data_IF_713798193144
#
_entry.id   IF_713798193144
#
_cell.length_a   1.000
_cell.length_b   1.000
_cell.length_c   1.000
_cell.angle_alpha   90.00
_cell.angle_beta   90.00
_cell.angle_gamma   90.00
#
_symmetry.space_group_name_H-M   'P 1'
#
loop_
_entity.id
_entity.type
_entity.pdbx_description
1 polymer ?
#
# COMPACT_ATOMS: atom_id res chain seq x y z
N UNK A 1 -13.42 -11.02 -2.43
CA UNK A 1 -14.55 -10.55 -3.25
C UNK A 1 -13.67 -10.09 -4.44
N UNK A 2 -13.92 -10.01 -5.88
CA UNK A 2 -13.43 -8.93 -6.70
C UNK A 2 -13.24 -7.84 -6.52
N UNK A 3 -12.23 -6.87 -6.71
CA UNK A 3 -11.89 -5.55 -6.32
C UNK A 3 -12.85 -4.84 -7.06
N UNK A 4 -12.85 -5.12 -8.30
CA UNK A 4 -13.71 -4.96 -9.40
C UNK A 4 -15.35 -4.27 -8.65
N UNK A 5 -15.84 -5.70 -8.21
CA UNK A 5 -16.99 -6.10 -7.78
C UNK A 5 -17.26 -5.21 -6.45
N UNK A 6 -16.19 -4.80 -5.93
CA UNK A 6 -16.31 -4.14 -4.26
C UNK A 6 -16.17 -2.35 -4.76
N UNK A 7 -15.70 -1.76 -5.86
CA UNK A 7 -15.87 -0.82 -6.75
C UNK A 7 -16.87 -0.60 -6.97
N UNK A 8 -17.32 -1.67 -7.94
CA UNK A 8 -19.02 -1.56 -8.59
C UNK A 8 -19.91 -1.01 -7.34
N UNK A 9 -19.89 -1.69 -6.32
CA UNK A 9 -20.83 -1.76 -5.51
C UNK A 9 -20.54 -0.18 -4.65
N UNK A 10 -19.52 0.22 -4.17
CA UNK A 10 -18.89 1.57 -3.88
C UNK A 10 -19.58 2.74 -4.65
N UNK A 11 -19.43 2.61 -5.87
CA UNK A 11 -20.08 3.64 -6.67
C UNK A 11 -21.39 3.68 -7.05
N UNK A 12 -22.18 2.44 -6.82
CA UNK A 12 -23.27 2.33 -7.18
C UNK A 12 -24.32 2.28 -5.56
N UNK A 13 -24.27 2.15 -4.89
CA UNK A 13 -24.95 1.21 -3.58
C UNK A 13 -24.46 2.86 -2.77
N UNK A 14 -23.11 2.61 -2.85
CA UNK A 14 -22.21 3.74 -1.74
C UNK A 14 -22.68 5.22 -2.12
N UNK A 15 -23.03 5.91 -3.56
CA UNK A 15 -24.10 7.02 -3.08
C UNK A 15 -25.35 7.38 -2.71
N UNK A 16 -25.95 6.35 -3.34
CA UNK A 16 -27.48 6.55 -2.43
C UNK A 16 -27.38 6.63 -0.96
N UNK A 17 -26.28 5.88 0.00
CA UNK A 17 -26.66 5.15 0.96
C UNK A 17 -25.65 6.61 2.23
N UNK A 18 -24.54 6.91 1.25
CA UNK A 18 -24.40 8.34 0.99
C UNK A 18 -25.24 9.50 1.46
N UNK A 19 -26.36 9.41 0.69
CA UNK A 19 -27.19 10.65 0.66
C UNK A 19 -27.82 9.91 2.04
N UNK A 20 -28.59 9.13 1.86
CA UNK A 20 -29.60 8.42 2.73
C UNK A 20 -28.65 8.99 4.41
N UNK A 21 -27.66 8.60 4.82
CA UNK A 21 -26.94 8.79 6.12
C UNK A 21 -26.46 10.01 6.15
N UNK A 22 -26.33 11.05 5.21
CA UNK A 22 -26.14 12.14 5.17
C UNK A 22 -27.16 13.25 5.75
N UNK A 23 -28.40 12.40 4.74
CA UNK A 23 -29.87 13.46 5.83
C UNK A 23 -30.33 12.81 7.20
N UNK A 24 -29.68 11.42 7.74
CA UNK A 24 -29.92 11.22 9.02
C UNK A 24 -29.11 12.33 9.71
N UNK A 25 -27.94 12.18 9.54
CA UNK A 25 -26.64 13.13 9.77
C UNK A 25 -26.91 14.05 10.08
N UNK A 26 -28.24 14.92 9.10
CA UNK A 26 -28.45 16.28 9.31
C UNK A 26 -29.27 16.40 10.40
N UNK A 27 -30.44 15.37 10.30
CA UNK A 27 -31.60 15.45 11.05
C UNK A 27 -31.19 15.16 12.96
N UNK A 28 -30.40 14.35 13.00
CA UNK A 28 -29.04 14.31 13.93
C UNK A 28 -28.80 15.46 14.80
N UNK A 29 -27.65 16.11 14.01
CA UNK A 29 -27.47 17.47 14.16
C UNK A 29 -28.28 18.56 14.85
N UNK A 30 -29.67 18.39 14.28
CA UNK A 30 -30.57 19.91 14.59
C UNK A 30 -30.46 19.24 16.46
N UNK A 31 -30.61 17.74 16.92
CA UNK A 31 -30.84 17.69 18.34
C UNK A 31 -29.77 17.41 19.06
N UNK A 32 -28.64 17.54 18.67
CA UNK A 32 -27.59 17.04 19.05
C UNK A 32 -26.25 17.78 18.46
N UNK A 33 -26.08 19.05 18.80
CA UNK A 33 -25.09 20.09 18.54
C UNK A 33 -23.97 20.29 18.70
N UNK A 34 -23.55 19.48 19.83
CA UNK A 34 -22.44 19.16 20.72
C UNK A 34 -21.69 17.88 20.10
N UNK A 35 -22.52 17.40 19.39
CA UNK A 35 -21.55 16.16 18.45
C UNK A 35 -20.58 16.99 17.01
N UNK A 36 -20.64 18.06 16.75
CA UNK A 36 -19.67 18.79 15.95
C UNK A 36 -18.67 19.28 16.74
N UNK A 37 -17.95 19.33 18.52
CA UNK A 37 -16.94 19.75 18.65
C UNK A 37 -16.20 18.72 18.50
N UNK A 38 -14.58 19.09 17.93
CA UNK A 38 -13.69 18.24 18.03
C UNK A 38 -13.24 17.97 19.59
N UNK A 39 -13.05 16.67 19.67
CA UNK A 39 -12.77 16.45 20.83
C UNK A 39 -10.75 16.41 20.85
N UNK A 40 -10.14 16.15 22.56
CA UNK A 40 -8.89 15.14 22.29
C UNK A 40 -8.47 14.42 21.65
N UNK A 41 -7.68 13.65 20.86
CA UNK A 41 -7.92 12.54 20.43
C UNK A 41 -7.41 11.43 21.60
N UNK A 42 -7.98 10.60 22.02
CA UNK A 42 -7.35 9.38 22.77
C UNK A 42 -7.36 7.59 22.30
N UNK A 43 -8.87 7.48 21.64
CA UNK A 43 -8.24 6.38 21.05
C UNK A 43 -8.82 6.32 19.34
N UNK A 44 -7.60 6.55 18.65
CA UNK A 44 -7.64 6.66 17.33
C UNK A 44 -7.24 5.47 16.42
N UNK A 45 -8.24 5.60 15.61
CA UNK A 45 -8.82 4.00 14.65
C UNK A 45 -8.07 4.97 13.02
N UNK A 46 -7.20 4.30 12.45
CA UNK A 46 -6.41 4.48 11.32
C UNK A 46 -7.50 3.80 10.41
N UNK A 47 -7.56 4.25 9.05
CA UNK A 47 -8.61 2.89 7.84
C UNK A 47 -7.97 3.43 6.65
N UNK A 48 -7.02 2.30 6.58
CA UNK A 48 -6.83 1.89 5.17
C UNK A 48 -7.06 0.22 4.73
N UNK A 49 -8.01 -0.02 3.78
CA UNK A 49 -8.38 -1.26 3.74
C UNK A 49 -7.50 -2.31 2.88
N UNK A 50 -7.50 -1.90 1.51
CA UNK A 50 -7.47 -2.48 0.63
C UNK A 50 -5.96 -2.69 0.07
N UNK A 51 -5.22 -2.13 0.53
CA UNK A 51 -3.59 -1.83 -0.02
C UNK A 51 -2.61 -1.83 0.63
N UNK A 52 -1.85 -3.30 0.32
CA UNK A 52 -0.56 -3.19 1.35
C UNK A 52 0.59 -2.73 1.59
N UNK A 53 0.91 -1.90 -0.19
CA UNK A 53 1.68 -0.98 0.16
C UNK A 53 1.67 0.37 0.79
N UNK A 54 0.24 0.60 1.04
CA UNK A 54 -0.53 1.83 1.91
C UNK A 54 -0.28 1.51 2.92
N UNK A 55 -0.54 0.66 3.43
CA UNK A 55 -0.03 0.29 5.28
C UNK A 55 1.22 0.25 5.46
N UNK A 56 2.26 0.02 4.68
CA UNK A 56 3.84 0.60 4.99
C UNK A 56 4.48 1.56 4.77
N UNK A 57 3.45 2.01 4.01
CA UNK A 57 3.60 4.03 4.23
C UNK A 57 3.11 4.75 5.24
N UNK A 58 1.98 4.53 5.66
CA UNK A 58 1.24 4.85 6.77
C UNK A 58 1.89 4.87 8.24
N UNK A 59 3.72 3.94 8.08
CA UNK A 59 4.03 3.75 8.88
C UNK A 59 4.54 5.20 10.02
N UNK A 60 5.07 6.11 9.03
CA UNK A 60 5.36 7.64 9.23
C UNK A 60 4.18 8.04 10.07
N UNK A 61 3.37 8.47 9.56
CA UNK A 61 1.79 8.93 10.34
C UNK A 61 1.76 8.42 11.66
N UNK A 62 1.76 7.02 11.54
CA UNK A 62 1.35 6.21 12.63
C UNK A 62 2.26 6.96 14.38
N UNK A 63 3.65 7.10 13.75
CA UNK A 63 4.43 7.12 14.50
C UNK A 63 4.50 9.17 14.91
N UNK A 64 4.26 9.80 14.34
CA UNK A 64 3.97 10.98 14.52
C UNK A 64 2.36 10.86 14.90
N UNK A 65 1.87 10.46 14.88
CA UNK A 65 0.71 10.33 15.60
C UNK A 65 1.02 10.32 17.12
N UNK A 66 1.76 9.39 17.55
CA UNK A 66 2.14 8.84 18.62
C UNK A 66 3.00 10.14 19.70
N UNK A 67 3.37 11.06 18.47
CA UNK A 67 4.45 12.08 18.72
C UNK A 67 3.46 13.20 19.34
N UNK A 68 2.38 13.65 18.66
CA UNK A 68 1.83 14.51 18.69
C UNK A 68 0.55 14.38 19.90
N UNK A 69 0.26 13.02 20.05
CA UNK A 69 -0.67 12.38 21.16
C UNK A 69 0.12 11.47 21.98
N UNK A 70 1.01 11.68 22.71
CA UNK A 70 1.80 10.79 23.44
C UNK A 70 0.64 9.55 24.19
N UNK A 71 -0.53 10.50 24.86
CA UNK A 71 -1.40 9.64 25.74
C UNK A 71 -2.54 8.86 24.90
N UNK A 72 -2.31 8.88 23.54
CA UNK A 72 -3.74 8.26 23.25
C UNK A 72 -2.70 6.37 22.32
N UNK A 73 -3.98 6.26 22.06
CA UNK A 73 -3.69 4.39 21.66
C UNK A 73 -4.48 4.83 20.41
N UNK A 74 -3.57 3.98 19.71
CA UNK A 74 -3.84 3.97 18.00
C UNK A 74 -4.33 2.87 17.58
N UNK A 75 -5.13 2.08 16.62
CA UNK A 75 -5.63 1.66 16.09
C UNK A 75 -5.95 1.43 14.39
N UNK A 76 -5.58 0.45 13.99
CA UNK A 76 -6.03 0.07 12.14
C UNK A 76 -6.61 -0.74 11.86
N UNK A 77 -7.80 -0.17 11.31
CA UNK A 77 -8.61 -0.76 10.26
C UNK A 77 -8.43 -1.50 8.90
N UNK A 78 -7.99 -2.85 8.77
CA UNK A 78 -7.47 -3.54 7.48
C UNK A 78 -8.27 -4.59 6.52
N UNK A 79 -8.30 -5.01 5.66
CA UNK A 79 -9.20 -5.97 5.45
C UNK A 79 -8.00 -7.89 5.54
N UNK A 80 -9.14 -8.64 6.37
CA UNK A 80 -8.13 -9.70 6.66
C UNK A 80 -7.06 -10.56 6.17
N UNK A 81 -6.87 -10.32 4.96
CA UNK A 81 -5.83 -11.16 3.83
C UNK A 81 -5.00 -9.76 3.89
N UNK A 82 -4.72 -8.82 4.07
CA UNK A 82 -4.09 -7.61 4.40
C UNK A 82 -3.14 -7.21 5.76
N UNK A 83 -3.63 -7.83 6.61
CA UNK A 83 -3.48 -7.40 8.01
C UNK A 83 -1.67 -7.64 8.08
N UNK A 84 -1.32 -9.00 7.84
CA UNK A 84 0.41 -9.10 7.83
C UNK A 84 1.44 -7.85 7.21
N UNK A 85 0.75 -6.81 6.31
CA UNK A 85 1.00 -5.75 6.14
C UNK A 85 1.44 -4.51 7.07
N UNK A 86 0.36 -4.83 7.96
CA UNK A 86 0.46 -4.02 9.41
C UNK A 86 1.38 -4.77 10.18
N UNK A 87 1.30 -5.87 10.64
CA UNK A 87 1.78 -6.62 11.68
C UNK A 87 3.97 -6.45 11.47
N UNK A 88 4.10 -6.48 9.92
CA UNK A 88 5.45 -6.74 10.03
C UNK A 88 6.11 -5.31 10.05
N UNK A 89 5.49 -4.28 9.90
CA UNK A 89 6.09 -3.31 10.72
C UNK A 89 6.05 -3.01 12.06
N UNK A 90 5.92 -3.83 12.94
CA UNK A 90 5.54 -3.61 14.06
C UNK A 90 5.23 -2.08 15.02
N UNK A 91 4.66 -1.30 13.87
CA UNK A 91 4.38 0.28 14.51
C UNK A 91 3.06 -0.01 15.72
N UNK A 92 2.27 -1.05 15.36
CA UNK A 92 1.60 -1.13 16.48
C UNK A 92 1.29 -1.89 17.73
N UNK A 93 0.31 -2.25 18.40
CA UNK A 93 0.50 -3.70 19.07
C UNK A 93 -0.33 -4.51 18.30
N UNK A 94 -0.39 -5.97 17.60
CA UNK A 94 -1.16 -6.78 17.24
C UNK A 94 -2.48 -6.86 17.46
N UNK A 95 -3.06 -6.80 18.51
CA UNK A 95 -4.11 -6.57 19.35
C UNK A 95 -4.64 -5.72 18.93
N UNK A 96 -4.21 -4.22 18.94
CA UNK A 96 -4.91 -2.99 17.87
C UNK A 96 -5.39 -2.87 16.46
N UNK A 97 -4.62 -3.85 15.89
CA UNK A 97 -5.22 -4.08 14.59
C UNK A 97 -6.42 -5.23 14.26
N UNK A 98 -7.81 -4.45 13.57
CA UNK A 98 -8.67 -4.29 13.46
C UNK A 98 -9.63 -4.89 11.89
N UNK A 99 -10.01 -5.91 11.90
CA UNK A 99 -9.91 -6.44 10.48
C UNK A 99 -11.56 -6.45 10.02
N UNK A 100 -11.72 -6.58 8.73
CA UNK A 100 -12.77 -6.48 7.96
C UNK A 100 -12.91 -7.76 7.29
N UNK A 101 -13.01 -9.15 6.99
CA UNK A 101 -13.77 -10.08 5.83
C UNK A 101 -14.30 -9.55 4.83
N UNK A 102 -13.39 -9.54 3.56
CA UNK A 102 -14.37 -9.16 2.56
C UNK A 102 -14.09 -10.57 1.26
N UNK A 103 -13.95 -11.32 2.03
CA UNK A 103 -14.00 -12.68 0.97
C UNK A 103 -15.21 -12.99 -0.12
N UNK A 104 -16.55 -12.37 0.93
CA UNK A 104 -17.89 -12.55 0.22
C UNK A 104 -18.59 -11.56 0.78
N UNK A 105 -19.41 -11.10 0.00
CA UNK A 105 -20.44 -9.83 0.43
C UNK A 105 -21.25 -10.16 1.82
N UNK A 106 -21.75 -11.49 2.04
CA UNK A 106 -22.27 -11.53 3.28
C UNK A 106 -20.93 -11.13 4.63
N UNK A 107 -20.51 -11.63 4.50
CA UNK A 107 -18.90 -11.72 5.76
C UNK A 107 -18.20 -10.43 5.66
N UNK A 108 -18.67 -9.34 4.48
CA UNK A 108 -18.32 -8.37 4.36
C UNK A 108 -18.79 -7.46 5.59
N UNK A 109 -20.35 -7.62 4.96
CA UNK A 109 -21.64 -6.98 6.32
C UNK A 109 -21.45 -7.23 7.46
N UNK A 110 -21.15 -8.72 7.93
CA UNK A 110 -21.56 -8.83 9.51
C UNK A 110 -19.95 -8.91 10.19
N UNK A 111 -18.82 -8.90 9.13
CA UNK A 111 -17.70 -8.38 9.79
C UNK A 111 -17.23 -7.05 9.85
N UNK A 112 -17.84 -5.98 9.29
CA UNK A 112 -18.24 -4.71 9.80
C UNK A 112 -19.17 -4.23 10.51
N UNK A 113 -19.96 -4.81 10.55
CA UNK A 113 -20.96 -4.64 12.14
C UNK A 113 -20.30 -4.93 12.95
N UNK A 114 -19.29 -6.61 13.08
CA UNK A 114 -18.70 -7.17 14.02
C UNK A 114 -17.57 -5.60 14.61
N UNK A 115 -17.06 -4.65 13.49
CA UNK A 115 -15.96 -4.15 13.80
C UNK A 115 -16.65 -2.75 14.30
N UNK A 116 -17.95 -2.39 13.91
CA UNK A 116 -19.03 -1.20 14.06
C UNK A 116 -19.03 -1.35 16.08
N UNK A 117 -19.05 -2.66 16.40
CA UNK A 117 -19.51 -3.12 17.85
C UNK A 117 -18.24 -2.58 18.63
N UNK A 118 -17.01 -2.98 17.81
CA UNK A 118 -16.16 -2.82 18.95
C UNK A 118 -15.43 -2.01 18.68
N UNK A 119 -15.98 -1.08 17.98
CA UNK A 119 -15.23 0.78 17.88
C UNK A 119 -16.25 1.46 19.13
N UNK A 120 -17.33 0.53 19.34
CA UNK A 120 -18.09 1.27 20.40
C UNK A 120 -17.27 0.84 21.71
N UNK A 121 -16.98 -0.21 21.79
CA UNK A 121 -16.33 -0.93 22.79
C UNK A 121 -15.36 -0.31 23.71
N UNK A 122 -14.45 0.13 22.42
CA UNK A 122 -13.05 1.15 22.46
C UNK A 122 -13.11 2.10 22.85
N UNK A 123 -14.47 2.71 22.85
CA UNK A 123 -14.89 4.19 22.25
C UNK A 123 -13.92 4.57 21.27
N UNK A 124 -13.98 4.54 20.33
CA UNK A 124 -13.22 4.97 19.43
C UNK A 124 -13.72 6.52 19.44
N UNK A 125 -12.71 7.74 19.64
CA UNK A 125 -12.99 9.17 19.32
C UNK A 125 -12.82 9.80 18.33
N UNK A 126 -11.83 9.06 17.37
CA UNK A 126 -11.15 9.70 16.40
C UNK A 126 -10.52 8.62 15.45
N UNK A 127 -11.61 9.11 14.09
CA UNK A 127 -11.41 7.98 13.07
C UNK A 127 -10.44 8.87 11.50
N UNK A 128 -9.93 8.28 11.12
CA UNK A 128 -8.86 8.66 10.16
C UNK A 128 -8.88 7.89 8.68
N UNK A 129 -9.89 8.33 8.12
CA UNK A 129 -9.78 8.08 6.96
C UNK A 129 -8.78 8.01 5.73
N UNK A 130 -7.85 7.50 5.72
CA UNK A 130 -6.42 7.21 4.68
C UNK A 130 -7.28 6.52 3.08
N UNK A 131 -7.84 5.90 3.18
CA UNK A 131 -9.05 5.68 2.01
C UNK A 131 -9.39 6.67 0.71
N UNK A 132 -9.10 7.04 -0.39
CA UNK A 132 -8.99 7.79 -1.48
C UNK A 132 -10.59 7.68 -1.67
N UNK A 133 -11.18 8.75 -0.94
CA UNK A 133 -12.86 9.50 -1.95
C UNK A 133 -13.32 7.79 -1.73
N UNK A 134 -13.36 7.09 -0.57
CA UNK A 134 -14.02 5.79 -0.53
C UNK A 134 -15.47 6.09 0.44
N UNK A 135 -16.86 5.41 -0.12
CA UNK A 135 -17.63 5.83 0.25
C UNK A 135 -18.01 4.86 1.61
N UNK A 136 -17.60 3.75 1.08
CA UNK A 136 -18.16 2.20 2.15
C UNK A 136 -17.23 3.01 3.74
N UNK A 137 -16.07 3.61 3.95
CA UNK A 137 -15.49 3.96 4.93
C UNK A 137 -15.56 5.30 5.64
N UNK A 138 -16.13 6.12 4.39
CA UNK A 138 -17.17 7.06 4.97
C UNK A 138 -18.48 7.05 5.92
N UNK A 139 -19.27 6.02 5.44
CA UNK A 139 -20.44 5.65 5.59
C UNK A 139 -19.76 4.60 7.46
N UNK A 140 -18.81 3.99 7.23
CA UNK A 140 -17.86 3.79 8.63
C UNK A 140 -17.88 4.32 9.69
N UNK A 141 -16.91 5.52 8.99
CA UNK A 141 -16.61 6.95 10.11
C UNK A 141 -17.90 7.77 10.52
N UNK A 142 -18.77 7.45 10.18
CA UNK A 142 -20.58 8.03 10.79
C UNK A 142 -20.77 7.10 11.97
N UNK A 143 -20.80 5.55 11.37
CA UNK A 143 -21.47 4.83 11.80
C UNK A 143 -20.22 4.42 13.61
N UNK A 144 -19.49 4.65 13.30
CA UNK A 144 -18.36 4.35 14.33
C UNK A 144 -18.53 5.26 15.81
N UNK A 145 -19.47 6.39 15.60
CA UNK A 145 -19.52 6.95 16.15
C UNK A 145 -18.45 8.40 17.01
N UNK A 146 -17.42 8.34 15.98
CA UNK A 146 -16.21 8.61 16.57
C UNK A 146 -16.62 11.11 16.48
N UNK A 147 -15.77 11.43 17.72
CA UNK A 147 -16.18 12.49 17.35
C UNK A 147 -15.71 13.36 16.34
N UNK A 148 -14.02 13.16 16.06
CA UNK A 148 -13.38 13.14 15.09
C UNK A 148 -13.67 12.22 13.84
N UNK A 149 -13.54 12.84 12.95
CA UNK A 149 -13.84 12.27 11.56
C UNK A 149 -12.86 13.11 10.56
N UNK A 150 -12.06 12.46 10.22
CA UNK A 150 -10.64 12.69 9.36
C UNK A 150 -10.56 12.44 8.08
N UNK A 151 -10.37 13.17 6.85
CA UNK A 151 -10.22 12.27 5.63
C UNK A 151 -10.26 13.61 4.63
N UNK A 152 -10.29 12.99 3.32
CA UNK A 152 -10.00 13.65 1.79
C UNK A 152 -11.42 13.92 1.61
N UNK A 153 -11.71 15.56 1.40
CA UNK A 153 -12.62 15.77 0.65
C UNK A 153 -13.02 16.73 -0.43
N UNK A 154 -14.09 16.36 -1.63
CA UNK A 154 -13.95 17.34 -2.58
C UNK A 154 -14.43 18.27 -2.52
N UNK A 155 -13.61 19.29 -2.77
CA UNK A 155 -14.06 20.70 -2.17
C UNK A 155 -14.90 21.52 -3.72
N UNK A 156 -13.69 21.12 -5.14
CA UNK A 156 -14.73 21.33 -5.97
C UNK A 156 -14.48 20.24 -7.52
N UNK A 157 -13.92 18.99 -6.66
CA UNK A 157 -13.84 18.03 -7.78
C UNK A 157 -15.01 16.54 -8.40
N UNK A 158 -15.19 16.77 -8.83
CA UNK A 158 -16.70 16.05 -9.30
C UNK A 158 -16.47 14.75 -9.36
N UNK A 159 -17.48 13.90 -9.58
CA UNK A 159 -17.53 12.73 -8.88
C UNK A 159 -17.45 11.73 -8.13
N UNK A 160 -16.28 12.55 -7.14
CA UNK A 160 -15.79 11.91 -5.50
C UNK A 160 -17.01 11.90 -4.80
N UNK A 161 -18.46 12.21 -4.67
CA UNK A 161 -19.62 12.08 -3.77
C UNK A 161 -19.12 10.63 -2.92
N UNK A 162 -18.92 11.15 -1.34
CA UNK A 162 -18.85 10.42 0.03
C UNK A 162 -19.37 10.91 0.91
N UNK A 163 -20.34 11.67 0.86
CA UNK A 163 -21.42 12.08 1.65
C UNK A 163 -20.64 13.33 2.74
N UNK A 164 -21.19 13.64 4.10
CA UNK A 164 -21.17 14.83 4.47
C UNK A 164 -20.70 14.91 6.14
N UNK A 165 -20.16 13.12 6.28
CA UNK A 165 -19.36 13.11 7.73
C UNK A 165 -18.67 13.48 7.69
N UNK A 166 -18.03 13.82 7.46
CA UNK A 166 -16.19 14.40 7.93
C UNK A 166 -16.38 15.56 8.77
N UNK A 167 -15.93 15.77 10.16
CA UNK A 167 -15.61 16.94 10.62
C UNK A 167 -14.30 17.58 10.51
N UNK A 168 -13.64 16.85 10.25
CA UNK A 168 -11.76 17.66 9.48
C UNK A 168 -11.71 17.77 8.08
N UNK A 169 -12.14 17.97 7.77
CA UNK A 169 -11.99 17.67 5.81
C UNK A 169 -10.68 18.16 5.14
N UNK A 170 -9.81 17.63 4.67
CA UNK A 170 -8.45 17.68 4.37
C UNK A 170 -8.27 18.02 2.67
N UNK A 171 -7.72 18.54 2.33
CA UNK A 171 -7.47 18.32 0.66
C UNK A 171 -6.67 17.84 0.06
N UNK A 172 -6.48 16.25 -0.90
CA UNK A 172 -5.83 15.45 -1.23
C UNK A 172 -5.21 16.48 -2.57
N UNK A 173 -3.65 16.22 -1.98
CA UNK A 173 -2.76 16.29 -3.31
C UNK A 173 -2.33 15.73 -3.87
N UNK A 174 -2.62 15.70 -4.91
CA UNK A 174 -2.01 14.36 -5.71
C UNK A 174 -0.68 14.68 -6.51
N UNK A 175 0.05 15.95 -6.34
CA UNK A 175 1.13 16.63 -6.51
C UNK A 175 2.35 15.95 -6.13
N UNK A 176 2.20 15.67 -4.45
CA UNK A 176 2.84 15.23 -3.23
C UNK A 176 2.80 14.32 -3.06
N UNK A 177 3.63 13.13 -2.96
CA UNK A 177 3.77 11.91 -2.27
C UNK A 177 2.20 11.22 -0.77
N UNK A 178 2.17 10.36 -1.04
CA UNK A 178 0.75 10.04 -0.56
C UNK A 178 1.06 10.34 0.76
N UNK A 179 2.39 9.91 1.56
CA UNK A 179 2.37 9.97 3.07
C UNK A 179 2.69 11.07 3.31
N UNK A 180 2.81 12.46 2.88
CA UNK A 180 2.57 13.56 3.22
C UNK A 180 1.29 13.91 3.25
N UNK A 181 0.08 13.10 2.50
CA UNK A 181 -1.23 13.36 2.42
C UNK A 181 -1.62 12.73 3.48
N UNK A 182 -1.24 11.50 4.16
CA UNK A 182 -1.47 10.84 5.33
C UNK A 182 -0.56 12.13 6.76
N UNK A 183 0.15 12.50 6.47
CA UNK A 183 0.69 13.55 7.38
C UNK A 183 -0.52 14.61 7.33
N UNK A 184 -1.31 15.21 6.39
CA UNK A 184 -1.95 15.97 6.26
C UNK A 184 -2.89 15.83 7.20
N UNK A 185 -3.88 14.74 7.08
CA UNK A 185 -4.72 14.38 7.93
C UNK A 185 -4.66 14.42 9.59
N UNK A 186 -3.57 13.79 9.96
CA UNK A 186 -3.36 13.73 11.76
C UNK A 186 -2.53 15.59 11.91
N UNK A 187 -2.34 16.24 10.73
CA UNK A 187 -2.55 17.51 11.20
C UNK A 187 -3.23 18.26 11.37
N UNK A 188 -3.95 18.05 10.56
CA UNK A 188 -5.43 18.94 10.43
C UNK A 188 -6.48 19.01 11.73
N UNK A 189 -5.60 17.12 12.90
CA UNK A 189 -6.09 17.67 14.26
C UNK A 189 -6.29 18.71 15.24
N UNK A 190 -5.01 18.94 14.91
CA UNK A 190 -4.19 20.48 15.48
C UNK A 190 -4.28 21.65 14.70
N UNK A 191 -5.11 21.91 13.57
CA UNK A 191 -5.11 22.75 13.12
C UNK A 191 -6.46 23.86 13.27
N UNK A 192 -6.13 25.23 13.40
CA UNK A 192 -7.23 26.08 13.88
C UNK A 192 -8.23 25.58 13.55
N UNK A 193 -9.55 25.46 14.03
CA UNK A 193 -11.03 24.80 13.95
C UNK A 193 -11.75 26.23 13.01
N UNK A 194 -11.30 27.36 12.32
CA UNK A 194 -12.00 28.10 11.43
C UNK A 194 -11.25 27.93 10.43
N UNK A 195 -10.20 27.51 9.97
CA UNK A 195 -9.13 27.26 8.88
C UNK A 195 -9.59 26.15 7.46
N UNK A 196 -10.18 26.80 6.50
CA UNK A 196 -10.18 25.62 5.28
C UNK A 196 -9.97 26.38 3.99
N UNK A 197 -9.28 25.25 3.34
CA UNK A 197 -9.06 24.11 3.69
C UNK A 197 -8.40 23.94 4.99
N UNK A 198 -8.64 22.65 5.52
CA UNK A 198 -7.58 22.41 6.49
C UNK A 198 -6.37 22.01 5.89
N UNK A 199 -5.34 23.17 7.10
CA UNK A 199 -3.41 23.12 6.71
C UNK A 199 -3.13 23.67 5.88
N UNK A 200 -3.08 24.73 5.96
CA UNK A 200 -2.00 26.08 4.73
C UNK A 200 -0.76 26.25 5.06
N UNK A 201 0.07 25.29 5.54
CA UNK A 201 1.59 24.93 5.70
C UNK A 201 2.27 23.41 5.05
N UNK A 202 3.07 23.99 4.21
CA UNK A 202 3.98 22.81 4.14
C UNK A 202 4.57 21.73 5.59
N UNK A 203 4.45 20.06 5.49
CA UNK A 203 4.61 19.35 6.35
C UNK A 203 6.73 19.24 6.14
N UNK A 204 7.06 19.62 7.16
CA UNK A 204 8.35 19.86 7.35
C UNK A 204 8.83 18.37 7.58
N UNK A 205 8.45 17.49 8.28
CA UNK A 205 8.54 16.28 8.75
C UNK A 205 8.60 15.37 7.46
N UNK A 206 9.51 14.39 7.33
CA UNK A 206 10.07 13.78 6.22
C UNK A 206 9.62 12.14 6.79
N UNK A 207 8.73 11.34 5.20
CA UNK A 207 8.09 10.54 5.89
C UNK A 207 9.20 9.23 5.52
N UNK A 208 9.24 8.25 6.62
CA UNK A 208 10.03 7.36 6.60
C UNK A 208 9.40 5.84 6.79
N UNK A 209 10.48 4.93 6.96
CA UNK A 209 9.66 3.44 7.15
C UNK A 209 10.76 2.45 7.91
N UNK A 210 10.95 1.53 8.80
CA UNK A 210 12.05 1.16 9.34
C UNK A 210 12.41 0.09 9.03
N UNK A 211 13.94 0.29 9.44
CA UNK A 211 14.81 -1.20 8.48
C UNK A 211 14.71 -2.09 9.57
N UNK A 212 14.59 -3.54 8.76
CA UNK A 212 13.90 -4.90 9.47
C UNK A 212 14.83 -5.23 9.31
N UNK A 213 15.68 -5.84 10.36
CA UNK A 213 16.78 -6.79 10.45
C UNK A 213 16.65 -8.25 10.32
N UNK A 214 16.03 -9.27 9.55
CA UNK A 214 15.75 -10.85 9.84
C UNK A 214 17.33 -11.47 10.60
N UNK A 215 16.31 -12.03 11.50
CA UNK A 215 17.16 -12.93 12.56
C UNK A 215 17.98 -14.36 11.97
N UNK A 216 19.21 -14.67 12.48
CA UNK A 216 20.32 -15.51 12.05
C UNK A 216 19.35 -16.65 11.73
N UNK A 217 18.40 -16.97 12.68
CA UNK A 217 17.51 -18.30 12.09
C UNK A 217 16.54 -18.09 10.73
N UNK A 218 15.88 -17.02 10.75
CA UNK A 218 15.04 -16.49 9.41
C UNK A 218 15.73 -16.70 8.29
N UNK A 219 16.80 -15.53 7.92
CA UNK A 219 17.75 -15.79 7.05
C UNK A 219 18.63 -17.32 7.27
N UNK A 220 18.91 -18.13 7.72
CA UNK A 220 19.01 -19.52 7.33
C UNK A 220 18.02 -20.53 7.26
N UNK A 221 17.15 -19.74 7.35
CA UNK A 221 15.76 -21.43 6.90
C UNK A 221 15.55 -20.40 5.60
N UNK A 222 15.43 -19.24 5.15
CA UNK A 222 14.76 -18.94 3.65
C UNK A 222 16.06 -19.06 2.85
N UNK A 223 17.41 -19.45 3.27
CA UNK A 223 18.69 -19.43 2.49
C UNK A 223 18.25 -21.07 1.95
N UNK A 224 18.03 -21.76 2.91
CA UNK A 224 18.10 -23.57 3.27
C UNK A 224 16.74 -23.96 2.47
N UNK A 225 15.78 -22.75 2.54
CA UNK A 225 14.49 -23.20 0.96
C UNK A 225 15.18 -22.96 -0.24
N UNK A 226 16.08 -21.86 -0.38
CA UNK A 226 16.97 -21.77 -1.72
C UNK A 226 17.62 -22.73 -2.23
N UNK A 227 18.44 -23.03 -1.54
CA UNK A 227 18.93 -24.36 -1.26
C UNK A 227 18.63 -25.76 -2.00
N UNK A 228 17.59 -25.72 -1.56
CA UNK A 228 16.84 -27.04 -1.51
C UNK A 228 16.07 -27.21 -3.46
N UNK A 229 15.93 -25.59 -3.50
CA UNK A 229 15.40 -25.80 -4.80
C UNK A 229 16.68 -25.85 -5.79
N UNK A 230 17.77 -25.01 -5.47
CA UNK A 230 19.07 -25.44 -6.23
C UNK A 230 20.07 -25.58 -5.25
N UNK A 231 20.93 -26.89 -5.42
CA UNK A 231 22.09 -27.46 -4.79
C UNK A 231 23.54 -26.60 -4.81
N UNK A 232 23.33 -25.65 -5.88
CA UNK A 232 24.81 -25.00 -6.59
C UNK A 232 25.10 -23.37 -5.89
N UNK A 233 23.77 -23.38 -4.74
CA UNK A 233 23.49 -22.01 -3.92
C UNK A 233 24.63 -21.86 -3.21
N UNK A 234 25.51 -20.78 -2.80
CA UNK A 234 26.57 -20.95 -1.79
C UNK A 234 26.24 -19.66 -1.15
N UNK A 235 26.60 -19.45 0.47
CA UNK A 235 26.60 -18.54 1.07
C UNK A 235 27.19 -16.99 0.14
N UNK A 236 27.85 -17.12 -0.35
CA UNK A 236 28.87 -16.52 -1.19
C UNK A 236 27.89 -15.79 -2.51
N UNK A 237 26.80 -16.27 -2.76
CA UNK A 237 26.16 -16.59 -4.45
C UNK A 237 25.59 -14.63 -3.57
N UNK A 238 25.53 -14.14 -5.42
CA UNK A 238 24.82 -12.76 -5.44
C UNK A 238 23.21 -13.40 -5.64
N UNK A 239 22.11 -12.79 -4.89
CA UNK A 239 20.97 -12.82 -5.66
C UNK A 239 20.32 -11.59 -5.87
N UNK A 240 19.07 -11.89 -7.01
CA UNK A 240 18.76 -10.75 -8.06
C UNK A 240 17.33 -11.36 -7.30
N UNK A 241 16.12 -10.58 -7.08
CA UNK A 241 14.66 -11.45 -6.92
C UNK A 241 13.88 -10.61 -8.46
N UNK A 242 13.20 -11.48 -8.71
CA UNK A 242 12.37 -11.04 -9.65
C UNK A 242 10.49 -11.24 -9.43
N UNK A 243 10.22 -9.62 -9.38
CA UNK A 243 8.78 -10.21 -9.34
C UNK A 243 8.06 -9.51 -10.82
N UNK A 244 7.90 -10.07 -12.00
CA UNK A 244 7.59 -9.84 -13.02
C UNK A 244 5.61 -9.60 -12.99
N UNK A 245 5.39 -10.51 -11.95
CA UNK A 245 3.48 -10.02 -11.71
C UNK A 245 2.95 -8.89 -11.35
N UNK A 246 2.15 -7.98 -11.94
CA UNK A 246 1.66 -6.84 -11.49
C UNK A 246 0.27 -7.17 -10.78
N UNK A 247 0.02 -8.11 -10.67
CA UNK A 247 -1.46 -8.46 -9.49
C UNK A 247 -2.64 -8.10 -10.53
N UNK A 248 -3.33 -6.61 -10.16
CA UNK A 248 -4.91 -6.48 -10.01
C UNK A 248 -4.52 -5.82 -11.53
N UNK A 249 -3.58 -4.89 -11.90
CA UNK A 249 -3.08 -3.87 -12.80
C UNK A 249 -1.98 -4.51 -13.62
N UNK A 250 -2.58 -5.50 -14.79
CA UNK A 250 -1.85 -6.37 -15.82
C UNK A 250 -0.89 -5.10 -16.50
N UNK A 251 -1.35 -3.57 -16.48
CA UNK A 251 -0.76 -2.68 -17.17
C UNK A 251 0.22 -2.20 -16.78
N UNK A 252 0.45 -2.53 -15.32
CA UNK A 252 1.96 -1.66 -14.73
C UNK A 252 2.75 -3.58 -15.35
N UNK A 253 2.55 -4.12 -15.53
CA UNK A 253 3.76 -5.26 -15.96
C UNK A 253 4.89 -4.88 -16.65
N UNK A 254 6.09 -5.23 -16.69
CA UNK A 254 7.09 -5.18 -17.17
C UNK A 254 7.17 -6.15 -18.38
N UNK A 255 7.40 -5.98 -19.81
CA UNK A 255 7.37 -7.33 -20.18
C UNK A 255 8.15 -8.29 -19.87
N UNK A 256 7.51 -9.73 -20.30
CA UNK A 256 8.44 -10.91 -19.69
C UNK A 256 9.21 -10.82 -20.93
N UNK A 257 9.44 -11.19 -21.83
CA UNK A 257 10.21 -11.35 -23.24
C UNK A 257 11.70 -10.42 -22.32
N UNK A 258 11.27 -9.00 -21.49
CA UNK A 258 13.11 -8.34 -21.09
C UNK A 258 12.80 -8.93 -19.83
N UNK A 259 12.33 -9.44 -19.00
CA UNK A 259 12.42 -9.65 -17.61
C UNK A 259 13.55 -11.31 -18.36
N UNK A 260 12.80 -12.17 -19.33
CA UNK A 260 13.52 -13.18 -19.71
C UNK A 260 14.95 -12.99 -20.33
N UNK A 261 15.52 -11.80 -21.16
CA UNK A 261 16.34 -11.15 -21.93
C UNK A 261 17.08 -10.77 -20.70
N UNK A 262 17.02 -10.04 -19.60
CA UNK A 262 17.61 -9.67 -18.20
C UNK A 262 17.79 -10.86 -17.66
N UNK A 263 17.05 -11.49 -17.41
CA UNK A 263 17.14 -12.90 -16.81
C UNK A 263 18.55 -13.98 -17.22
N UNK A 264 18.48 -13.61 -18.77
CA UNK A 264 19.44 -14.53 -19.37
C UNK A 264 21.11 -13.99 -19.57
N UNK A 265 21.42 -12.50 -19.29
CA UNK A 265 22.18 -11.72 -19.33
C UNK A 265 22.89 -12.10 -17.52
N UNK A 266 21.93 -11.84 -16.98
CA UNK A 266 22.53 -12.18 -15.56
C UNK A 266 22.55 -13.14 -15.00
N UNK A 267 22.23 -13.90 -15.66
CA UNK A 267 22.56 -15.17 -15.28
C UNK A 267 24.15 -15.79 -16.30
N UNK A 268 24.81 -15.23 -16.75
CA UNK A 268 25.91 -15.32 -17.59
C UNK A 268 27.09 -14.79 -16.63
N UNK A 269 26.99 -13.99 -15.41
CA UNK A 269 27.69 -13.39 -14.18
C UNK A 269 27.80 -14.93 -12.99
N UNK A 270 29.38 -14.49 -12.56
CA UNK A 270 29.85 -15.24 -11.75
C UNK A 270 28.90 -15.74 -10.87
N UNK A 271 28.47 -16.25 -10.00
CA UNK A 271 27.81 -16.64 -9.16
C UNK A 271 26.48 -16.29 -8.42
N UNK A 272 26.10 -15.97 -9.22
CA UNK A 272 24.73 -14.63 -9.36
C UNK A 272 23.43 -16.13 -10.02
N UNK A 273 22.63 -15.40 -8.93
CA UNK A 273 21.57 -16.64 -9.16
C UNK A 273 19.98 -15.61 -8.73
N UNK A 274 18.93 -16.02 -9.65
CA UNK A 274 17.59 -15.40 -10.11
C UNK A 274 16.83 -15.85 -9.17
N UNK A 275 15.98 -15.62 -8.34
CA UNK A 275 14.94 -15.65 -7.52
C UNK A 275 13.61 -15.17 -8.24
N UNK A 276 12.88 -16.07 -8.68
CA UNK A 276 10.92 -15.58 -9.16
C UNK A 276 10.35 -15.31 -7.79
N UNK A 277 9.30 -14.89 -7.54
CA UNK A 277 8.52 -15.00 -6.51
C UNK A 277 7.42 -14.46 -7.34
N UNK A 278 6.36 -14.14 -6.43
CA UNK A 278 5.10 -14.24 -6.54
C UNK A 278 3.76 -14.84 -6.36
N UNK A 279 2.32 -14.64 -6.57
CA UNK A 279 1.61 -15.49 -6.68
C UNK A 279 0.67 -15.89 -7.33
N UNK A 280 0.49 -17.13 -7.34
CA UNK A 280 -0.90 -16.96 -8.75
C UNK A 280 -0.60 -17.33 -10.05
N UNK A 281 -0.59 -16.17 -11.13
CA UNK A 281 -0.60 -16.11 -13.10
C UNK A 281 1.32 -16.02 -12.54
N UNK A 282 1.95 -15.49 -11.59
CA UNK A 282 2.99 -15.42 -11.59
C UNK A 282 4.13 -17.37 -11.84
N UNK A 283 3.73 -18.19 -11.43
CA UNK A 283 3.76 -19.30 -11.74
C UNK A 283 4.55 -19.58 -13.51
N UNK A 284 3.20 -18.74 -14.01
CA UNK A 284 3.49 -19.19 -15.45
C UNK A 284 4.21 -18.36 -16.27
N UNK A 285 4.81 -17.47 -15.43
CA UNK A 285 5.55 -15.98 -16.09
C UNK A 285 7.53 -16.73 -15.63
N UNK A 286 7.40 -17.12 -14.40
CA UNK A 286 8.52 -18.05 -13.62
C UNK A 286 8.88 -19.10 -14.62
N UNK A 287 7.95 -19.74 -15.13
CA UNK A 287 8.70 -20.99 -16.08
C UNK A 287 8.94 -20.71 -16.98
N UNK A 288 8.71 -19.27 -17.54
CA UNK A 288 8.90 -18.79 -18.77
C UNK A 288 10.88 -18.28 -19.14
N UNK A 289 11.05 -17.45 -17.82
CA UNK A 289 12.12 -17.07 -17.29
C UNK A 289 13.00 -17.75 -17.32
N UNK A 290 12.71 -18.89 -16.06
CA UNK A 290 13.17 -19.98 -16.39
C UNK A 290 14.23 -20.69 -17.24
N UNK A 291 13.47 -20.93 -18.20
CA UNK A 291 13.80 -21.67 -19.73
C UNK A 291 15.14 -20.83 -20.04
N UNK A 292 15.51 -19.93 -19.67
CA UNK A 292 16.70 -18.66 -19.84
C UNK A 292 18.02 -19.26 -19.48
N UNK A 293 17.76 -19.51 -18.36
CA UNK A 293 19.14 -20.23 -17.53
C UNK A 293 18.56 -21.64 -16.09
N UNK A 294 18.35 -22.82 -16.83
CA UNK A 294 17.47 -23.48 -15.44
C UNK A 294 18.03 -23.50 -14.48
N UNK A 295 19.55 -23.41 -14.29
CA UNK A 295 20.59 -23.86 -13.46
C UNK A 295 21.02 -22.77 -12.13
N UNK A 296 20.43 -21.28 -13.15
CA UNK A 296 20.88 -20.21 -12.06
C UNK A 296 19.36 -19.66 -11.95
N UNK A 297 18.21 -19.80 -12.30
CA UNK A 297 17.19 -19.62 -12.00
C UNK A 297 16.19 -20.54 -10.91
N UNK A 298 15.87 -19.76 -9.98
CA UNK A 298 15.13 -20.56 -8.99
C UNK A 298 13.57 -20.25 -8.82
N UNK A 299 12.39 -20.79 -8.70
CA UNK A 299 11.55 -20.53 -8.55
C UNK A 299 10.59 -20.80 -7.47
N UNK A 300 10.38 -19.25 -6.45
CA UNK A 300 10.18 -19.38 -5.26
C UNK A 300 8.69 -19.04 -5.47
N UNK A 301 7.82 -19.11 -6.81
CA UNK A 301 6.02 -18.57 -6.75
C UNK A 301 5.21 -19.74 -6.04
N UNK A 302 4.36 -18.81 -5.06
CA UNK A 302 3.60 -19.41 -3.90
C UNK A 302 4.17 -20.32 -3.35
N UNK A 303 5.56 -20.12 -2.96
CA UNK A 303 6.70 -20.88 -1.98
C UNK A 303 6.61 -20.32 -0.41
N UNK A 304 6.41 -18.71 -0.59
CA UNK A 304 6.98 -17.41 0.65
C UNK A 304 5.56 -16.93 1.19
N UNK A 305 5.51 -17.13 2.51
CA UNK A 305 4.87 -16.04 2.92
C UNK A 305 5.18 -15.11 3.36
N UNK A 306 4.84 -14.02 3.54
CA UNK A 306 5.14 -12.70 3.54
C UNK A 306 6.23 -11.99 4.32
N UNK A 307 6.60 -12.58 5.75
CA UNK A 307 7.25 -12.28 6.67
C UNK A 307 8.79 -13.38 5.98
N UNK A 308 8.86 -14.31 5.52
CA UNK A 308 9.65 -15.28 4.54
C UNK A 308 9.79 -13.96 3.34
N UNK A 309 9.12 -13.41 2.53
CA UNK A 309 9.58 -12.44 2.10
C UNK A 309 10.75 -11.43 2.88
N UNK A 310 10.53 -11.03 3.27
CA UNK A 310 11.57 -10.02 4.40
C UNK A 310 12.77 -10.54 4.71
N UNK A 311 12.52 -11.53 5.05
CA UNK A 311 13.57 -12.50 5.53
C UNK A 311 14.75 -12.72 3.83
N UNK A 312 13.98 -13.30 2.74
CA UNK A 312 14.45 -13.22 1.62
C UNK A 312 15.28 -11.86 0.75
N UNK A 313 14.59 -10.99 1.38
CA UNK A 313 15.39 -9.68 0.87
C UNK A 313 16.24 -9.39 1.90
N UNK A 314 16.49 -9.44 2.95
CA UNK A 314 17.27 -9.88 3.82
C UNK A 314 18.76 -10.09 3.69
N UNK A 315 18.59 -11.23 2.58
CA UNK A 315 19.56 -12.17 2.29
C UNK A 315 20.04 -11.69 0.89
N UNK A 316 19.57 -10.87 0.42
CA UNK A 316 18.95 -10.92 -1.69
C UNK A 316 20.01 -9.56 -1.61
N UNK A 317 20.46 -8.95 -3.11
CA UNK A 317 21.61 -7.86 -3.40
C UNK A 317 20.28 -6.37 -3.95
N UNK A 318 19.66 -7.37 -5.01
CA UNK A 318 18.85 -6.58 -5.51
C UNK A 318 17.33 -6.84 -5.70
N UNK A 319 16.52 -6.23 -5.80
CA UNK A 319 14.67 -6.67 -6.32
C UNK A 319 14.57 -5.55 -7.54
N UNK A 320 14.24 -6.49 -8.58
CA UNK A 320 13.42 -5.84 -10.13
C UNK A 320 11.85 -6.16 -10.19
N UNK A 321 11.62 -4.88 -9.77
CA UNK A 321 10.08 -5.62 -9.50
C UNK A 321 8.75 -4.26 -10.23
N UNK A 322 8.06 -4.51 -10.66
CA UNK A 322 7.03 -3.46 -10.80
C UNK A 322 5.88 -3.13 -9.17
N UNK A 323 5.75 -1.83 -9.75
CA UNK A 323 4.79 -0.86 -9.18
C UNK A 323 3.85 -1.81 -8.40
N UNK A 324 3.85 -2.05 -7.18
CA UNK A 324 2.92 -3.34 -6.57
C UNK A 324 3.74 -3.19 -4.79
N UNK A 325 3.03 -3.93 -4.05
CA UNK A 325 3.11 -4.18 -2.14
C UNK A 325 4.72 -4.51 -2.25
N UNK A 326 5.48 -5.40 -2.80
CA UNK A 326 6.51 -5.93 -2.77
C UNK A 326 7.64 -4.70 -3.01
N UNK A 327 7.49 -3.83 -3.75
CA UNK A 327 7.95 -2.19 -3.85
C UNK A 327 8.47 -2.03 -2.35
N UNK A 328 7.07 -1.61 -1.43
CA UNK A 328 7.15 -1.01 -0.01
C UNK A 328 7.64 -1.78 0.32
N UNK A 329 7.44 -3.13 0.66
CA UNK A 329 8.14 -4.20 1.66
C UNK A 329 9.65 -4.28 1.41
N UNK A 330 10.47 -4.36 0.25
CA UNK A 330 12.04 -3.89 0.06
C UNK A 330 12.08 -2.95 0.73
N UNK A 331 11.38 -1.57 0.81
CA UNK A 331 11.89 -0.68 1.51
C UNK A 331 12.25 -0.67 3.11
N UNK A 332 12.08 -1.75 3.68
CA UNK A 332 11.88 -2.48 5.06
C UNK A 332 12.96 -2.98 5.47
N UNK A 333 14.30 -3.27 4.37
CA UNK A 333 14.99 -4.04 4.55
C UNK A 333 16.50 -3.08 3.34
N UNK A 334 17.37 -3.43 3.44
CA UNK A 334 18.96 -2.74 2.96
C UNK A 334 18.54 -3.26 1.60
N UNK A 335 17.81 -4.19 1.03
CA UNK A 335 18.00 -4.55 -0.25
C UNK A 335 17.85 -3.52 -1.60
N UNK A 336 18.58 -3.73 -2.89
CA UNK A 336 18.17 -2.58 -3.67
C UNK A 336 17.37 -2.98 -4.44
N UNK A 337 16.47 -1.90 -4.47
CA UNK A 337 14.84 -1.98 -4.48
C UNK A 337 14.84 -0.69 -6.21
N UNK A 338 14.76 -1.70 -7.20
CA UNK A 338 14.61 -1.18 -8.92
C UNK A 338 12.91 -1.66 -9.52
N UNK A 339 12.21 -0.32 -9.02
CA UNK A 339 10.82 -0.55 -9.40
C UNK A 339 10.29 0.44 -10.96
N UNK A 340 9.32 -0.49 -11.67
CA UNK A 340 9.22 -0.12 -12.70
C UNK A 340 7.49 1.10 -12.11
N UNK A 341 7.98 1.49 -13.18
CA UNK A 341 6.11 2.99 -12.92
C UNK A 341 6.27 2.85 -14.78
N UNK A 342 4.90 3.21 -14.89
CA UNK A 342 4.32 3.92 -16.02
C UNK A 342 2.85 4.38 -15.77
N UNK A 343 1.64 2.90 -15.74
CA UNK A 343 0.30 3.88 -15.37
C UNK A 343 0.24 4.65 -14.55
N UNK A 344 1.23 4.41 -13.03
CA UNK A 344 0.94 5.77 -12.13
C UNK A 344 2.63 6.13 -11.96
N UNK A 345 2.89 6.79 -10.89
CA UNK A 345 4.06 7.62 -10.67
C UNK A 345 4.83 7.61 -9.59
N UNK A 346 6.12 7.69 -10.14
CA UNK A 346 6.54 7.07 -8.61
C UNK A 346 6.93 8.02 -7.63
N UNK A 347 6.22 9.75 -8.28
CA UNK A 347 6.51 11.09 -7.25
C UNK A 347 4.97 10.94 -6.45
N UNK A 348 4.33 10.26 -6.76
CA UNK A 348 2.91 9.90 -6.00
C UNK A 348 2.90 8.78 -5.11
N UNK A 349 3.72 7.69 -5.03
CA UNK A 349 3.41 6.24 -4.86
C UNK A 349 4.92 5.55 -4.68
N UNK A 350 6.01 6.52 -4.70
CA UNK A 350 7.51 5.64 -4.77
C UNK A 350 7.91 5.08 -3.36
N UNK A 351 8.77 4.34 -3.06
CA UNK A 351 9.00 3.33 -2.08
C UNK A 351 9.84 4.63 -0.95
N UNK A 352 9.66 4.50 0.21
CA UNK A 352 10.00 5.50 1.05
C UNK A 352 11.77 5.50 1.36
N UNK A 353 12.01 4.12 1.21
CA UNK A 353 13.55 3.60 1.19
C UNK A 353 14.87 4.20 0.14
N UNK A 354 15.48 4.16 0.86
CA UNK A 354 17.04 5.05 0.38
C UNK A 354 17.43 4.41 -0.80
N UNK A 355 17.55 3.06 -0.62
CA UNK A 355 18.71 2.40 -1.85
C UNK A 355 17.10 1.76 -2.83
N UNK A 356 16.23 2.88 -3.23
CA UNK A 356 15.20 2.62 -4.19
C UNK A 356 15.32 3.33 -5.21
N UNK A 357 15.41 2.94 -6.79
CA UNK A 357 15.36 3.43 -7.78
C UNK A 357 14.00 3.23 -8.95
N UNK A 358 13.23 4.47 -8.91
CA UNK A 358 12.33 4.22 -9.76
C UNK A 358 12.62 4.48 -11.15
N UNK A 359 12.49 3.87 -12.00
CA UNK A 359 12.24 4.15 -13.38
C UNK A 359 11.08 4.39 -14.01
N UNK A 360 11.07 5.25 -14.57
CA UNK A 360 9.93 5.95 -15.25
C UNK A 360 10.34 6.77 -16.35
N UNK A 361 9.12 6.43 -17.65
CA UNK A 361 9.16 7.39 -19.17
C UNK A 361 8.73 8.59 -18.74
N UNK A 362 7.70 9.04 -17.82
CA UNK A 362 6.96 10.20 -18.13
C UNK A 362 6.47 10.64 -19.36
N UNK A 363 5.77 9.22 -20.02
CA UNK A 363 5.16 9.92 -21.43
C UNK A 363 3.66 10.55 -20.74
N UNK A 364 3.18 11.35 -21.95
CA UNK A 364 2.52 12.51 -21.78
C UNK A 364 1.03 11.57 -21.59
N UNK A 365 0.71 10.39 -21.59
CA UNK A 365 -0.60 10.02 -21.55
C UNK A 365 -0.09 9.00 -19.59
N UNK A 366 0.51 9.28 -19.04
CA UNK A 366 1.24 8.99 -18.10
C UNK A 366 1.32 10.09 -16.99
N UNK A 367 0.45 9.76 -15.80
CA UNK A 367 -0.15 8.87 -14.94
C UNK A 367 -1.37 8.73 -15.52
N UNK A 368 -1.67 7.12 -16.10
CA UNK A 368 -3.46 7.33 -16.43
C UNK A 368 -4.28 6.70 -15.91
N UNK A 369 -3.53 6.59 -14.39
CA UNK A 369 -4.11 5.37 -13.37
C UNK A 369 -4.04 6.23 -12.06
N UNK A 370 -5.21 7.06 -11.43
CA UNK A 370 -4.92 7.55 -10.32
C UNK A 370 -6.12 7.46 -8.82
N UNK A 371 -6.55 8.43 -8.22
CA UNK A 371 -7.26 8.01 -7.15
C UNK A 371 -8.91 8.59 -7.91
N UNK A 372 -8.31 9.71 -8.94
CA UNK A 372 -9.94 10.26 -9.20
C UNK A 372 -10.44 9.61 -10.33
N UNK A 373 -10.00 7.97 -11.06
CA UNK A 373 -10.57 7.36 -11.73
C UNK A 373 -10.79 5.95 -11.29
N UNK A 374 -10.55 5.94 -9.98
CA UNK A 374 -10.45 4.20 -9.08
C UNK A 374 -9.45 3.56 -9.67
N UNK A 375 -8.64 3.85 -10.08
CA UNK A 375 -7.10 3.09 -10.82
C UNK A 375 -7.69 2.49 -12.20
N UNK A 376 -8.66 3.11 -12.68
CA UNK A 376 -9.07 2.59 -14.14
C UNK A 376 -8.35 3.30 -15.39
N UNK A 377 -8.07 2.64 -16.31
CA UNK A 377 -7.28 3.38 -17.56
C UNK A 377 -7.98 2.26 -18.79
N UNK A 378 -8.76 3.69 -20.13
CA UNK A 378 -8.68 3.28 -21.36
C UNK A 378 -6.98 2.50 -21.84
N UNK A 379 -5.92 2.81 -21.27
CA UNK A 379 -4.92 2.19 -21.94
C UNK A 379 -5.07 0.94 -22.05
N UNK A 380 -4.46 -0.06 -23.01
CA UNK A 380 -4.13 -1.44 -23.39
C UNK A 380 -3.45 -1.81 -23.89
N UNK A 381 -1.92 -1.04 -24.34
CA UNK A 381 -0.80 -0.90 -24.45
C UNK A 381 0.39 -0.06 -23.69
N UNK A 382 0.86 -0.68 -22.68
CA UNK A 382 1.70 -0.08 -21.65
C UNK A 382 3.03 0.59 -22.07
N UNK A 383 3.14 1.40 -23.52
CA UNK A 383 4.11 1.62 -23.75
C UNK A 383 5.34 2.77 -22.96
N UNK A 384 4.74 3.11 -21.86
CA UNK A 384 5.42 4.04 -20.40
C UNK A 384 6.40 2.40 -19.76
N UNK A 385 5.64 1.53 -19.49
CA UNK A 385 6.37 0.46 -18.90
C UNK A 385 7.46 -0.15 -20.03
N UNK A 386 7.00 -0.51 -21.16
CA UNK A 386 7.40 -0.78 -22.15
C UNK A 386 9.27 -0.47 -22.74
N UNK A 387 8.83 1.89 -22.54
CA UNK A 387 10.31 1.99 -23.07
C UNK A 387 11.47 2.06 -22.00
N UNK A 388 10.82 1.11 -20.68
CA UNK A 388 11.94 1.30 -19.95
C UNK A 388 13.02 0.06 -20.38
N UNK A 389 14.45 0.08 -21.08
CA UNK A 389 15.19 -0.55 -21.73
C UNK A 389 16.14 -1.49 -20.58
N UNK A 390 15.84 -3.08 -21.30
CA UNK A 390 17.05 -4.03 -20.44
C UNK A 390 18.25 -3.79 -19.89
N UNK A 391 18.86 -2.57 -21.02
CA UNK A 391 20.39 -2.27 -20.64
C UNK A 391 20.47 -1.63 -19.62
N UNK A 392 19.53 -0.55 -19.31
CA UNK A 392 18.97 0.32 -18.16
C UNK A 392 18.83 -0.30 -16.74
N UNK A 393 18.41 -1.47 -16.68
CA UNK A 393 18.19 -2.31 -16.03
C UNK A 393 19.10 -3.36 -15.29
N UNK A 394 19.50 -3.98 -16.53
CA UNK A 394 21.23 -4.71 -16.31
C UNK A 394 22.24 -3.54 -15.25
N UNK A 395 22.20 -2.32 -16.36
CA UNK A 395 23.61 -1.75 -15.94
C UNK A 395 23.01 -1.27 -13.74
N UNK A 396 22.02 -1.03 -13.80
CA UNK A 396 21.47 -0.61 -12.58
C UNK A 396 21.46 -1.59 -11.57
N UNK A 397 20.94 -3.07 -12.05
CA UNK A 397 21.59 -4.07 -11.25
C UNK A 397 23.14 -4.38 -10.96
N UNK A 398 23.85 -4.64 -11.86
CA UNK A 398 24.97 -4.53 -11.82
C UNK A 398 26.12 -3.94 -11.16
N UNK A 399 25.30 -2.64 -11.48
CA UNK A 399 25.93 -1.56 -10.24
C UNK A 399 26.28 -1.90 -8.25
N UNK A 400 24.68 -2.50 -8.52
CA UNK A 400 24.03 -2.39 -7.12
C UNK A 400 24.65 -4.64 -6.54
N UNK A 401 25.00 -4.99 -7.39
CA UNK A 401 25.94 -6.33 -6.82
C UNK A 401 27.22 -5.99 -6.17
#
# INVERSE_FOLDING_TARGET
>A
MDVDRIRKIDKWLGIPMCAFFTVLYKIRMLFKPSLKKPVQPKNILFVELSEMGSAILAYSVLQKTKELFPDSNIYFLIFEENKESVYITEAIPKENVLTIDCSNFSRFIFSTLSALKKFHKIPIDTYIDMELFSRATSIISYLSGAHNRVGYYKFHMEGLYRGNFLTHRVTYNPHQHISYNFYNLVYSLIAPVEEYPKLKKYVEDIPYVPQITSSDVARRNIFLKLKNENSELTEDSKLIIFNPNAGILPIRAWPLEKYSELARRLAELENTFIVIMGVNEACKDAKVIQKEAPNRIIDLTNKTTLREIIDLFNISDVLVTNDSGPAHFASLTPITNIVFFGPETPKLYGPLGENSHALYADFSCSPCVSAFNHRKTTCKDNQCVKAIAVDTVYDLVVKNL
#
